data_IF_931693429145
#
_entry.id   IF_931693429145
#
_cell.length_a   1.000
_cell.length_b   1.000
_cell.length_c   1.000
_cell.angle_alpha   90.00
_cell.angle_beta   90.00
_cell.angle_gamma   90.00
#
_symmetry.space_group_name_H-M   'P 1'
#
loop_
_entity.id
_entity.type
_entity.pdbx_description
1 polymer ?
#
# COMPACT_ATOMS: atom_id res chain seq x y z
N UNK A 1 -3.55 5.37 -7.63
CA UNK A 1 -2.10 5.12 -7.29
C UNK A 1 -2.13 5.16 -6.31
N UNK A 2 -1.50 4.49 -5.13
CA UNK A 2 -0.93 4.36 -3.79
C UNK A 2 0.76 4.75 -3.86
N UNK A 3 0.79 5.93 -3.35
CA UNK A 3 2.12 6.59 -2.95
C UNK A 3 2.66 6.16 -1.56
N UNK A 4 3.32 5.44 -1.06
CA UNK A 4 4.36 5.27 0.17
C UNK A 4 5.69 6.16 -0.09
N UNK A 5 5.58 7.20 0.72
CA UNK A 5 7.01 7.69 0.85
C UNK A 5 7.40 7.48 2.01
N UNK A 6 9.11 7.23 1.74
CA UNK A 6 9.45 7.55 2.97
C UNK A 6 10.90 8.24 3.10
N UNK A 7 11.18 8.71 4.30
CA UNK A 7 12.77 9.51 4.41
C UNK A 7 13.84 8.35 4.84
N UNK A 8 14.86 8.04 4.70
CA UNK A 8 16.01 7.24 5.12
C UNK A 8 16.98 8.10 5.41
N UNK A 9 17.17 7.41 6.41
CA UNK A 9 18.43 7.79 7.14
C UNK A 9 19.32 7.08 7.08
N UNK A 10 20.66 6.71 6.57
CA UNK A 10 21.92 5.61 6.47
C UNK A 10 23.52 6.52 7.21
N UNK A 11 23.49 5.61 8.05
CA UNK A 11 24.99 5.97 9.01
C UNK A 11 26.22 4.82 8.72
N UNK A 12 27.31 4.75 8.53
CA UNK A 12 28.27 4.31 8.55
C UNK A 12 28.02 3.33 7.14
N UNK A 13 27.73 3.67 5.83
CA UNK A 13 27.67 3.56 4.65
C UNK A 13 28.54 4.27 3.44
N UNK A 14 29.74 5.18 3.75
CA UNK A 14 30.04 6.28 3.54
C UNK A 14 31.02 5.55 2.07
N UNK A 15 31.34 4.20 2.06
CA UNK A 15 32.59 3.60 1.61
C UNK A 15 31.25 3.07 0.19
N UNK A 16 30.12 2.93 0.25
CA UNK A 16 29.42 2.62 -1.04
C UNK A 16 29.13 3.85 -2.31
N UNK A 17 29.46 3.16 -3.45
CA UNK A 17 28.75 4.35 -4.35
C UNK A 17 27.23 4.34 -4.55
N UNK A 18 27.05 5.92 -4.44
CA UNK A 18 25.58 6.44 -4.64
C UNK A 18 24.65 5.36 -5.55
N UNK A 19 25.45 4.67 -6.26
CA UNK A 19 24.43 3.85 -7.28
C UNK A 19 23.80 2.84 -6.55
N UNK A 20 24.84 1.96 -5.83
CA UNK A 20 24.45 0.51 -4.98
C UNK A 20 23.64 0.88 -4.12
N UNK A 21 23.85 2.20 -3.16
CA UNK A 21 22.94 2.64 -2.38
C UNK A 21 21.57 2.46 -2.86
N UNK A 22 21.44 3.70 -4.27
CA UNK A 22 19.95 3.42 -4.54
C UNK A 22 19.43 2.47 -5.12
N UNK A 23 20.35 1.00 -5.46
CA UNK A 23 19.77 0.00 -6.15
C UNK A 23 19.43 -1.02 -4.75
N UNK A 24 19.87 -0.98 -3.84
CA UNK A 24 19.38 -2.01 -2.40
C UNK A 24 18.14 -0.55 -2.04
N UNK A 25 18.10 0.57 -2.11
CA UNK A 25 16.90 1.13 -1.58
C UNK A 25 15.77 1.07 -2.64
N UNK A 26 15.96 1.05 -3.67
CA UNK A 26 15.09 0.98 -4.61
C UNK A 26 14.56 -0.52 -4.59
N UNK A 27 15.49 -2.01 -4.33
CA UNK A 27 15.12 -2.97 -4.25
C UNK A 27 13.96 -3.11 -3.04
N UNK A 28 14.45 -2.63 -1.96
CA UNK A 28 14.15 -2.84 -0.55
C UNK A 28 12.50 -1.89 -0.76
N UNK A 29 12.31 -1.20 -1.70
CA UNK A 29 11.04 -0.34 -1.38
C UNK A 29 10.24 -0.99 -2.24
N UNK A 30 10.29 -1.68 -3.40
CA UNK A 30 9.82 -2.73 -4.35
C UNK A 30 9.36 -3.65 -3.58
N UNK A 31 10.33 -4.65 -2.87
CA UNK A 31 9.67 -5.35 -2.03
C UNK A 31 8.81 -4.74 -0.75
N UNK A 32 8.96 -3.83 -0.17
CA UNK A 32 7.73 -3.38 0.26
C UNK A 32 6.37 -2.88 0.04
N UNK A 33 6.31 -2.03 -1.29
CA UNK A 33 5.33 -2.53 -2.22
C UNK A 33 4.42 -3.73 -2.71
N UNK A 34 5.08 -4.66 -2.54
CA UNK A 34 4.65 -6.09 -2.75
C UNK A 34 4.38 -6.80 -2.06
N UNK A 35 4.89 -6.41 -0.53
CA UNK A 35 4.66 -7.06 0.71
C UNK A 35 2.98 -6.03 0.85
N UNK A 36 2.81 -5.07 0.95
CA UNK A 36 1.53 -4.26 1.25
C UNK A 36 0.52 -4.76 0.28
N UNK A 37 0.86 -4.53 -1.22
CA UNK A 37 -0.13 -5.53 -1.72
C UNK A 37 -0.70 -6.42 -1.78
N UNK A 38 0.14 -7.61 -0.98
CA UNK A 38 -0.20 -8.84 -0.67
C UNK A 38 -0.95 -8.81 0.97
N UNK A 39 -0.40 -8.12 1.91
CA UNK A 39 -1.33 -8.25 3.14
C UNK A 39 -1.99 -7.19 3.51
N UNK A 40 -1.56 -6.13 3.02
CA UNK A 40 -3.02 -5.30 3.69
C UNK A 40 -4.14 -4.57 2.35
N UNK A 41 -3.77 -4.12 1.15
CA UNK A 41 -4.81 -4.35 -0.27
C UNK A 41 -6.22 -5.52 -0.11
N UNK A 42 -5.95 -6.61 0.03
CA UNK A 42 -7.43 -7.59 0.49
C UNK A 42 -8.04 -6.63 1.40
N UNK A 43 -7.23 -6.14 2.67
CA UNK A 43 -7.87 -5.46 3.47
C UNK A 43 -9.35 -4.49 3.42
N UNK A 44 -8.85 -3.68 2.07
CA UNK A 44 -9.72 -2.82 1.80
C UNK A 44 -10.89 -3.40 1.29
N UNK A 45 -11.41 -4.15 0.62
CA UNK A 45 -12.20 -4.96 0.53
C UNK A 45 -13.07 -5.33 1.26
N UNK A 46 -12.93 -5.38 2.43
CA UNK A 46 -13.43 -6.18 3.63
C UNK A 46 -13.79 -5.51 4.69
N UNK A 47 -15.55 -5.53 5.72
CA UNK A 47 -16.14 -4.24 6.29
C UNK A 47 -15.14 -4.19 7.43
N UNK A 48 -14.36 -5.40 8.06
CA UNK A 48 -13.10 -4.97 8.90
C UNK A 48 -12.22 -4.16 8.48
N UNK A 49 -11.48 -4.00 6.89
CA UNK A 49 -10.74 -3.19 6.98
C UNK A 49 -11.16 -2.15 6.95
N UNK A 50 -12.39 -1.50 6.05
CA UNK A 50 -12.91 -0.51 6.01
C UNK A 50 -13.42 0.37 7.42
N UNK A 51 -13.59 -0.21 8.01
CA UNK A 51 -13.46 0.19 9.80
C UNK A 51 -12.29 0.38 10.56
N UNK A 52 -11.24 -0.06 10.24
CA UNK A 52 -9.71 -0.01 10.55
C UNK A 52 -9.52 1.29 9.83
N UNK A 53 -9.68 1.45 8.74
CA UNK A 53 -9.48 2.70 7.80
C UNK A 53 -10.54 3.84 8.15
N UNK A 54 -11.30 3.98 8.77
CA UNK A 54 -12.21 4.40 8.59
C UNK A 54 -12.97 5.31 7.55
N UNK A 55 -13.14 3.95 6.58
CA UNK A 55 -13.98 5.08 5.34
C UNK A 55 -15.27 5.11 5.70
N UNK A 56 -15.64 6.28 4.68
CA UNK A 56 -16.94 6.98 5.08
C UNK A 56 -18.14 6.14 4.58
N UNK A 57 -19.04 5.62 5.66
CA UNK A 57 -20.20 5.08 4.80
C UNK A 57 -20.47 5.74 3.93
N UNK A 58 -21.18 4.65 2.90
CA UNK A 58 -22.09 4.57 1.50
C UNK A 58 -23.53 4.91 1.91
N UNK A 59 -24.07 5.69 0.70
CA UNK A 59 -25.64 6.16 1.19
C UNK A 59 -26.27 4.50 1.15
N UNK A 60 -27.27 4.51 2.14
CA UNK A 60 -27.78 3.46 2.06
C UNK A 60 -27.21 2.43 3.45
N UNK A 61 -26.10 2.55 3.98
CA UNK A 61 -25.03 1.27 4.64
C UNK A 61 -25.61 1.50 5.82
N UNK A 62 -26.10 2.70 6.11
CA UNK A 62 -26.66 2.96 7.59
C UNK A 62 -28.38 1.97 7.67
N UNK A 63 -28.74 1.81 6.68
CA UNK A 63 -30.28 1.10 6.41
C UNK A 63 -30.02 0.33 4.85
N UNK A 64 -29.77 -0.55 5.02
CA UNK A 64 -29.42 -1.46 3.50
C UNK A 64 -30.92 -1.57 3.51
N UNK A 65 -32.06 -1.70 3.57
CA UNK A 65 -33.34 -2.12 2.92
C UNK A 65 -34.04 -1.03 2.38
N UNK A 66 -33.12 0.34 3.25
CA UNK A 66 -33.97 1.40 1.92
C UNK A 66 -33.61 1.44 0.91
N UNK A 67 -35.35 1.33 -0.29
CA UNK A 67 -34.96 0.60 -1.50
C UNK A 67 -34.63 2.40 -1.93
N UNK A 68 -34.14 2.51 -3.51
CA UNK A 68 -33.63 3.18 -4.08
C UNK A 68 -32.10 4.08 -3.69
N UNK A 69 -31.22 2.88 -2.72
CA UNK A 69 -29.97 3.63 -2.30
C UNK A 69 -28.98 2.70 -2.89
N UNK A 70 -28.12 3.84 -3.12
CA UNK A 70 -26.76 2.38 -3.41
C UNK A 70 -26.49 0.85 -2.66
N UNK A 71 -26.50 0.74 -1.84
CA UNK A 71 -26.17 -0.26 -0.90
C UNK A 71 -27.21 -1.59 -1.38
N UNK A 72 -28.29 -0.87 -1.00
CA UNK A 72 -29.92 -1.84 -1.55
C UNK A 72 -29.47 -2.38 -2.64
N UNK A 73 -29.82 -1.32 -3.83
CA UNK A 73 -29.31 -1.81 -5.08
C UNK A 73 -28.58 -2.93 -5.10
N UNK A 74 -26.93 -2.60 -4.78
CA UNK A 74 -25.79 -3.68 -4.50
C UNK A 74 -26.34 -5.06 -3.92
N UNK A 75 -26.75 -4.94 -2.93
CA UNK A 75 -27.23 -6.06 -2.46
C UNK A 75 -28.31 -7.12 -2.94
N UNK A 76 -29.16 -6.20 -3.86
CA UNK A 76 -30.28 -6.87 -4.57
C UNK A 76 -29.26 -7.79 -5.69
N UNK A 77 -28.58 -7.00 -5.79
CA UNK A 77 -27.75 -7.77 -7.19
C UNK A 77 -26.86 -8.37 -6.93
N UNK A 78 -26.09 -8.32 -6.32
CA UNK A 78 -24.55 -9.00 -5.75
C UNK A 78 -24.49 -9.70 -4.38
N UNK A 79 -25.66 -9.59 -3.28
CA UNK A 79 -26.18 -10.15 -2.30
C UNK A 79 -24.69 -9.80 -1.27
N UNK A 80 -24.21 -8.67 -1.58
CA UNK A 80 -23.47 -7.90 -0.34
C UNK A 80 -22.98 -6.42 -0.32
N UNK A 81 -22.65 -5.95 0.76
CA UNK A 81 -22.09 -4.62 0.96
C UNK A 81 -20.85 -3.64 1.16
N UNK A 82 -19.77 -5.47 0.78
CA UNK A 82 -18.44 -4.66 0.67
C UNK A 82 -18.25 -3.48 0.23
N UNK A 83 -17.16 -3.06 1.89
CA UNK A 83 -16.32 -1.85 0.61
C UNK A 83 -16.14 -2.09 -0.44
N UNK A 84 -15.64 -1.22 -1.30
CA UNK A 84 -14.94 -1.32 -2.81
C UNK A 84 -15.00 -1.93 -3.16
N UNK A 85 -16.24 -3.05 -3.26
CA UNK A 85 -16.55 -4.66 -4.17
C UNK A 85 -17.95 -4.19 -5.09
N UNK A 86 -18.26 -3.74 -6.02
CA UNK A 86 -19.21 -3.55 -6.58
C UNK A 86 -19.94 -4.60 -7.51
N UNK A 87 -19.07 -5.29 -8.70
CA UNK A 87 -19.43 -6.42 -9.29
C UNK A 87 -17.95 -7.61 -9.45
N UNK A 88 -17.23 -7.10 -8.10
CA UNK A 88 -15.85 -7.73 -7.87
C UNK A 88 -14.42 -7.31 -9.13
N UNK A 89 -15.03 -6.48 -9.67
CA UNK A 89 -13.89 -6.44 -10.71
C UNK A 89 -12.54 -5.42 -10.27
N UNK A 90 -12.50 -4.45 -9.56
CA UNK A 90 -12.05 -4.09 -8.51
C UNK A 90 -10.97 -4.90 -7.99
N UNK A 91 -11.67 -5.68 -6.83
CA UNK A 91 -11.04 -6.34 -6.12
C UNK A 91 -10.29 -7.53 -7.07
N UNK A 92 -10.52 -7.87 -8.03
CA UNK A 92 -10.21 -9.31 -9.15
C UNK A 92 -8.91 -8.37 -9.66
N UNK A 93 -8.79 -7.18 -10.60
CA UNK A 93 -7.96 -6.22 -11.06
C UNK A 93 -6.49 -5.84 -10.01
N UNK A 94 -7.25 -5.69 -8.94
CA UNK A 94 -5.81 -5.13 -7.31
C UNK A 94 -4.84 -6.41 -7.32
N UNK A 95 -5.98 -7.60 -6.89
CA UNK A 95 -5.36 -8.40 -6.43
C UNK A 95 -4.39 -9.79 -7.29
N UNK A 96 -5.04 -9.81 -9.07
CA UNK A 96 -5.01 -10.52 -9.09
C UNK A 96 -3.66 -10.12 -10.43
N UNK A 97 -3.92 -8.73 -10.72
CA UNK A 97 -3.32 -7.81 -12.01
C UNK A 97 -1.77 -8.49 -11.25
N UNK A 98 -0.66 -8.08 -12.58
CA UNK A 98 0.36 -7.72 -12.19
C UNK A 98 0.60 -6.14 -11.95
N UNK A 99 0.38 -5.43 -11.14
CA UNK A 99 0.20 -4.26 -10.51
C UNK A 99 2.15 -3.97 -10.38
N UNK A 100 1.96 -3.13 -11.46
CA UNK A 100 3.64 -2.53 -11.57
C UNK A 100 3.59 -1.80 -10.23
N UNK A 101 4.86 -1.99 -9.49
CA UNK A 101 5.52 -1.46 -8.49
C UNK A 101 6.56 -0.33 -9.37
N UNK A 102 6.88 0.54 -8.54
CA UNK A 102 7.84 1.52 -9.49
C UNK A 102 8.11 2.41 -7.88
N UNK A 103 9.45 1.76 -7.54
CA UNK A 103 10.54 2.66 -6.76
C UNK A 103 11.66 3.76 -7.57
N UNK A 104 11.71 4.75 -6.36
CA UNK A 104 12.34 5.99 -6.61
C UNK A 104 13.25 5.92 -5.56
N UNK A 105 14.62 6.11 -5.66
CA UNK A 105 15.44 6.82 -4.68
C UNK A 105 16.09 8.23 -5.36
N UNK A 106 16.20 9.16 -4.31
CA UNK A 106 16.79 10.44 -4.71
C UNK A 106 17.70 10.23 -3.64
N UNK A 107 18.52 11.43 -3.38
CA UNK A 107 19.50 11.61 -2.14
C UNK A 107 19.31 12.05 -0.49
N UNK A 108 17.63 12.14 -1.11
CA UNK A 108 17.39 12.87 0.06
C UNK A 108 15.71 12.36 0.72
N UNK A 109 15.28 11.67 -0.23
CA UNK A 109 14.15 11.03 -0.36
C UNK A 109 13.90 9.58 -1.68
N UNK A 110 12.69 8.81 -0.99
CA UNK A 110 12.78 7.44 -1.65
C UNK A 110 11.11 7.03 -1.77
N UNK A 111 10.81 6.77 -2.63
CA UNK A 111 9.49 6.38 -2.77
C UNK A 111 9.08 5.35 -3.43
N UNK A 112 7.64 4.35 -3.21
CA UNK A 112 7.42 3.26 -4.13
C UNK A 112 5.74 3.76 -4.05
N UNK A 113 5.49 3.15 -5.30
CA UNK A 113 4.04 3.60 -6.32
C UNK A 113 3.78 2.17 -6.38
N UNK A 114 2.67 1.83 -6.32
CA UNK A 114 1.81 0.78 -6.01
C UNK A 114 0.65 1.19 -6.91
N UNK A 115 1.41 0.79 -8.45
CA UNK A 115 0.01 0.83 -9.75
C UNK A 115 -1.34 0.27 -9.22
N UNK A 116 -2.70 0.81 -9.38
CA UNK A 116 -3.84 0.13 -9.28
C UNK A 116 -4.69 0.27 -10.41
N UNK A 117 -5.59 -0.49 -10.57
CA UNK A 117 -6.42 -0.08 -11.74
C UNK A 117 -7.39 0.97 -11.93
N UNK A 118 -7.39 1.78 -12.83
CA UNK A 118 -8.46 2.97 -13.15
C UNK A 118 -9.06 2.35 -14.40
N UNK A 119 -10.24 2.26 -13.65
CA UNK A 119 -12.70 2.52 -14.06
C UNK A 119 -12.79 3.35 -13.39
N UNK A 120 -13.78 4.17 -13.69
CA UNK A 120 -14.49 4.96 -13.31
C UNK A 120 -15.38 4.10 -12.10
N UNK A 121 -15.45 5.48 -11.40
CA UNK A 121 -16.33 5.21 -9.86
C UNK A 121 -15.65 4.29 -8.72
N UNK A 122 -14.08 4.12 -9.45
CA UNK A 122 -13.79 3.32 -8.08
C UNK A 122 -13.06 4.43 -7.30
N UNK A 123 -13.08 4.48 -5.88
CA UNK A 123 -12.57 5.32 -5.02
C UNK A 123 -11.38 4.79 -4.77
N UNK A 124 -10.62 5.18 -5.26
CA UNK A 124 -9.15 4.94 -5.25
C UNK A 124 -8.66 5.75 -4.25
N UNK A 125 -8.76 6.82 -3.99
CA UNK A 125 -8.46 7.29 -2.61
C UNK A 125 -8.41 6.35 -1.22
N UNK A 126 -9.44 5.99 -0.87
CA UNK A 126 -9.55 4.69 0.19
C UNK A 126 -9.02 3.64 -0.22
N UNK A 127 -8.48 2.98 -1.23
CA UNK A 127 -7.58 2.02 -1.56
C UNK A 127 -6.18 2.47 -0.80
N UNK A 128 -5.80 3.77 -1.18
CA UNK A 128 -4.44 3.98 -0.70
C UNK A 128 -4.27 4.70 0.48
N UNK A 129 -4.80 5.16 1.47
CA UNK A 129 -5.20 4.84 2.68
C UNK A 129 -4.50 4.14 3.88
N UNK A 130 -2.93 3.89 4.43
CA UNK A 130 -2.08 3.80 5.56
C UNK A 130 -2.79 4.03 6.64
N UNK A 131 -3.00 2.59 7.95
CA UNK A 131 -3.19 2.73 8.78
C UNK A 131 -1.99 3.22 9.84
N UNK A 132 -1.75 3.49 10.74
CA UNK A 132 -0.78 3.58 11.57
C UNK A 132 0.58 2.69 12.03
N UNK A 133 -0.85 0.90 12.58
CA UNK A 133 0.13 0.07 12.64
C UNK A 133 0.73 -0.20 11.32
N UNK A 134 0.03 -0.53 9.87
CA UNK A 134 0.50 -0.51 8.90
C UNK A 134 1.69 0.12 8.50
N UNK A 135 1.84 1.35 8.58
CA UNK A 135 2.81 2.20 8.53
C UNK A 135 4.27 1.61 9.54
N UNK A 136 3.61 1.23 10.85
CA UNK A 136 4.78 0.50 11.91
C UNK A 136 5.28 -0.67 11.32
N UNK A 137 4.76 -1.57 10.66
CA UNK A 137 4.79 -2.91 10.24
C UNK A 137 5.97 -2.53 8.74
N UNK A 138 5.24 -1.83 7.88
CA UNK A 138 6.11 -1.31 7.20
C UNK A 138 7.56 -0.83 7.06
N UNK A 139 8.01 -0.18 7.94
CA UNK A 139 8.89 0.57 8.48
C UNK A 139 9.85 -0.18 9.09
N UNK A 140 9.16 -1.07 9.87
CA UNK A 140 9.92 -2.49 10.56
C UNK A 140 10.55 -3.19 9.26
N UNK A 141 9.30 -3.66 8.24
CA UNK A 141 10.05 -4.35 7.08
C UNK A 141 11.09 -3.98 6.22
N UNK A 142 10.92 -2.29 6.12
CA UNK A 142 11.76 -1.81 5.16
C UNK A 142 13.51 -1.83 5.92
N UNK A 143 13.21 -1.32 7.00
CA UNK A 143 14.56 -1.29 8.12
C UNK A 143 15.33 -2.99 8.18
N UNK A 144 14.33 -3.85 8.00
CA UNK A 144 15.27 -5.00 8.39
C UNK A 144 15.65 -5.73 6.20
N UNK A 145 15.05 -5.52 5.58
CA UNK A 145 15.03 -5.57 4.22
C UNK A 145 16.56 -4.94 3.43
N UNK A 146 16.49 -3.85 4.23
CA UNK A 146 17.39 -3.05 4.02
C UNK A 146 19.05 -3.32 4.48
N UNK A 147 18.69 -3.26 5.16
CA UNK A 147 20.05 -4.45 6.78
C UNK A 147 20.79 -5.48 5.71
N UNK A 148 19.56 -6.63 5.20
CA UNK A 148 19.67 -7.77 4.63
C UNK A 148 20.56 -7.18 3.60
N UNK A 149 20.22 -6.20 1.85
CA UNK A 149 20.34 -5.88 1.62
C UNK A 149 21.50 -5.15 1.48
N UNK A 150 22.15 -4.38 2.67
CA UNK A 150 23.68 -4.08 2.58
C UNK A 150 24.62 -5.13 2.78
N UNK A 151 23.77 -5.96 3.94
CA UNK A 151 24.97 -7.30 4.61
C UNK A 151 25.54 -8.06 3.14
N UNK A 152 24.31 -8.73 2.09
CA UNK A 152 24.67 -8.97 0.64
C UNK A 152 25.79 -8.32 0.05
N UNK A 153 25.71 -6.83 0.37
CA UNK A 153 26.60 -6.11 0.11
C UNK A 153 27.70 -6.05 0.16
N UNK A 154 28.21 -6.64 1.65
CA UNK A 154 29.15 -6.74 2.38
C UNK A 154 29.44 -5.61 3.18
N UNK A 155 28.59 -4.85 3.84
CA UNK A 155 28.33 -3.44 4.48
C UNK A 155 27.27 -3.72 5.53
N UNK A 156 28.48 -3.00 6.74
CA UNK A 156 27.17 -2.84 7.89
C UNK A 156 27.28 -1.39 8.40
N UNK A 157 26.09 -1.37 8.72
CA UNK A 157 26.12 0.40 9.29
C UNK A 157 24.62 0.23 10.05
N UNK A 158 24.09 1.45 10.31
CA UNK A 158 22.77 1.83 11.02
C UNK A 158 22.04 2.42 10.01
N UNK A 159 20.74 1.82 10.45
CA UNK A 159 19.60 2.16 8.78
C UNK A 159 18.41 2.98 10.01
N UNK A 160 18.47 4.04 9.55
CA UNK A 160 16.99 4.96 10.24
C UNK A 160 15.93 5.03 8.93
N UNK A 161 14.65 4.52 9.31
CA UNK A 161 13.63 5.03 7.81
C UNK A 161 12.31 5.31 8.88
N UNK A 162 11.82 6.47 8.23
CA UNK A 162 10.64 7.08 8.90
C UNK A 162 9.15 7.31 7.18
N UNK A 163 8.15 6.71 7.65
CA UNK A 163 7.11 7.03 6.37
C UNK A 163 6.71 8.37 6.60
N UNK A 164 6.75 8.93 5.57
CA UNK A 164 5.88 10.30 5.24
C UNK A 164 4.62 9.87 4.76
N UNK A 165 3.53 10.76 5.55
CA UNK A 165 2.25 10.75 5.47
C UNK A 165 1.68 11.78 4.22
#
# INVERSE_FOLDING_TARGET
>A
MTRIAVNVELKGFEALKQRDLNDAIRDALSNMGVRWKRRYLPLHFTKAGARKYNYKPRQGELNPLRRGTYTNRKLRLFSHTLPNVYTGELRRLSLQGQTKTTAKSTASRAHVRVHLPRKANFRLHELSIVSPDEQAELEKFLVEDLERQFTKRGQSGTVKVSLVP
#
